data_IF_571266645556
#
_entry.id   IF_571266645556
#
_cell.length_a   1.000
_cell.length_b   1.000
_cell.length_c   1.000
_cell.angle_alpha   90.00
_cell.angle_beta   90.00
_cell.angle_gamma   90.00
#
_symmetry.space_group_name_H-M   'P 1'
#
loop_
_entity.id
_entity.type
_entity.pdbx_description
1 polymer ?
#
# COMPACT_ATOMS: atom_id res chain seq x y z
N UNK A 1 -27.25 9.31 -2.89
CA UNK A 1 -26.54 10.68 -3.39
C UNK A 1 -25.38 10.07 -2.78
N UNK A 2 -24.26 10.44 -3.42
CA UNK A 2 -22.88 10.11 -2.90
C UNK A 2 -22.54 11.56 -2.11
N UNK A 3 -21.55 11.68 -1.06
CA UNK A 3 -20.81 12.78 -0.72
C UNK A 3 -19.65 12.89 -1.14
N UNK A 4 -19.30 14.17 -1.32
CA UNK A 4 -17.55 14.40 -1.70
C UNK A 4 -16.97 13.89 -0.87
N UNK A 5 -15.82 13.40 -0.98
CA UNK A 5 -14.55 13.06 -0.37
C UNK A 5 -13.26 14.08 0.32
N UNK A 6 -13.73 15.31 -0.71
CA UNK A 6 -12.60 16.49 -0.23
C UNK A 6 -13.02 17.57 0.57
N UNK A 7 -14.47 17.14 0.43
CA UNK A 7 -15.86 18.17 1.44
C UNK A 7 -16.91 17.37 1.91
N UNK A 8 -17.11 16.96 2.89
CA UNK A 8 -18.33 16.05 3.50
C UNK A 8 -19.42 16.87 3.50
N UNK A 9 -19.37 17.67 3.51
CA UNK A 9 -21.34 18.84 3.64
C UNK A 9 -21.35 18.88 1.96
N UNK A 10 -20.86 18.52 0.73
CA UNK A 10 -21.09 18.95 -0.35
C UNK A 10 -21.52 17.65 -1.19
N UNK A 11 -22.59 17.66 -2.01
CA UNK A 11 -22.61 16.07 -3.06
C UNK A 11 -21.83 16.11 -4.36
N UNK A 12 -21.54 15.01 -3.92
CA UNK A 12 -20.57 14.73 -5.44
C UNK A 12 -21.24 15.10 -6.40
N UNK A 13 -20.38 16.29 -7.42
CA UNK A 13 -20.78 16.74 -8.50
C UNK A 13 -20.15 16.22 -9.82
N UNK A 14 -19.08 15.25 -9.43
CA UNK A 14 -18.07 14.55 -10.81
C UNK A 14 -17.38 15.47 -11.65
N UNK A 15 -16.49 16.45 -10.75
CA UNK A 15 -16.07 17.63 -10.76
C UNK A 15 -14.18 16.97 -10.84
N UNK A 16 -14.26 15.67 -10.37
CA UNK A 16 -13.16 15.06 -10.42
C UNK A 16 -11.72 15.51 -9.84
N UNK A 17 -11.78 16.27 -8.80
CA UNK A 17 -10.65 17.24 -8.44
C UNK A 17 -10.20 15.71 -7.17
N UNK A 18 -10.98 15.19 -6.77
CA UNK A 18 -10.22 13.88 -6.19
C UNK A 18 -9.16 12.95 -7.00
N UNK A 19 -9.76 13.11 -7.95
CA UNK A 19 -8.50 12.56 -8.42
C UNK A 19 -7.21 13.38 -9.44
N UNK A 20 -7.10 14.29 -9.10
CA UNK A 20 -5.78 15.08 -9.32
C UNK A 20 -4.85 14.71 -8.41
N UNK A 21 -3.52 15.18 -8.70
CA UNK A 21 -2.28 15.17 -7.79
C UNK A 21 -2.24 16.30 -6.86
N UNK A 22 -2.06 16.51 -5.13
CA UNK A 22 -1.79 17.40 -3.97
C UNK A 22 -1.07 18.22 -4.23
N UNK A 23 0.47 17.43 -4.74
CA UNK A 23 1.66 18.12 -5.53
C UNK A 23 1.31 19.21 -6.82
N UNK A 24 0.99 18.46 -7.68
CA UNK A 24 0.67 19.36 -8.83
C UNK A 24 -1.12 19.08 -9.53
N UNK A 25 -1.30 19.93 -9.73
CA UNK A 25 -3.07 19.94 -9.30
C UNK A 25 -3.09 20.36 -11.14
N UNK A 26 -2.16 20.03 -12.30
CA UNK A 26 -2.53 19.83 -13.51
C UNK A 26 -2.67 18.02 -14.03
N UNK A 27 -1.78 17.54 -13.09
CA UNK A 27 -2.03 16.19 -13.79
C UNK A 27 -2.85 15.24 -12.74
N UNK A 28 -3.36 14.14 -12.96
CA UNK A 28 -4.20 12.63 -12.61
C UNK A 28 -3.24 12.49 -11.86
N UNK A 29 -3.68 11.95 -10.58
CA UNK A 29 -2.92 11.22 -9.31
C UNK A 29 -2.63 9.98 -9.67
N UNK A 30 -1.32 9.76 -10.02
CA UNK A 30 -0.78 8.44 -11.15
C UNK A 30 -0.03 7.45 -9.29
N UNK A 31 -0.39 7.60 -8.05
CA UNK A 31 -0.16 7.15 -6.91
C UNK A 31 1.33 7.29 -7.16
N UNK A 32 2.33 8.38 -7.28
CA UNK A 32 3.66 8.04 -7.07
C UNK A 32 3.96 8.43 -5.64
N UNK A 33 3.62 8.58 -4.82
CA UNK A 33 3.66 8.66 -3.24
C UNK A 33 4.55 10.01 -2.53
N UNK A 34 5.07 10.60 -3.95
CA UNK A 34 6.41 11.58 -3.36
C UNK A 34 5.54 12.68 -2.34
N UNK A 35 3.60 13.06 -2.34
CA UNK A 35 3.63 13.71 -1.31
C UNK A 35 3.53 13.39 0.09
N UNK A 36 4.16 12.02 0.40
CA UNK A 36 4.74 11.66 1.39
C UNK A 36 5.88 11.55 1.84
N UNK A 37 6.88 12.53 0.63
CA UNK A 37 8.02 12.57 0.82
C UNK A 37 8.78 14.00 1.25
N UNK A 38 7.30 14.94 1.71
CA UNK A 38 7.55 15.85 1.79
C UNK A 38 7.72 15.85 3.53
N UNK A 39 9.28 15.76 4.05
CA UNK A 39 9.74 14.88 5.09
C UNK A 39 9.56 15.89 6.56
N UNK A 40 9.09 17.02 6.52
CA UNK A 40 8.82 17.80 7.49
C UNK A 40 7.82 17.19 8.89
N UNK A 41 7.25 16.31 8.67
CA UNK A 41 6.40 15.69 9.63
C UNK A 41 5.94 14.45 9.28
N UNK A 42 6.65 13.34 8.87
CA UNK A 42 6.85 12.00 9.28
C UNK A 42 6.01 11.37 10.48
N UNK A 43 4.92 11.38 10.43
CA UNK A 43 4.02 10.93 11.61
C UNK A 43 3.18 9.25 10.56
N UNK A 44 4.06 8.85 10.18
CA UNK A 44 4.50 7.19 9.96
C UNK A 44 5.93 6.56 10.20
N UNK A 45 5.47 5.02 10.36
CA UNK A 45 6.47 4.12 10.38
C UNK A 45 7.04 3.85 9.12
N UNK A 46 7.98 3.81 8.71
CA UNK A 46 8.23 3.21 7.32
C UNK A 46 9.17 1.73 7.52
N UNK A 47 8.71 1.34 6.71
CA UNK A 47 8.94 -0.61 7.09
C UNK A 47 10.26 -0.18 5.67
N UNK A 48 11.30 -0.57 5.50
CA UNK A 48 11.65 -0.60 4.27
C UNK A 48 12.06 -2.20 3.84
N UNK A 49 11.62 -2.73 2.67
CA UNK A 49 11.52 -4.17 2.02
C UNK A 49 13.42 -3.80 1.44
N UNK A 50 13.88 -4.84 2.27
CA UNK A 50 15.52 -5.48 2.03
C UNK A 50 15.41 -6.51 0.70
N UNK A 51 14.86 -7.17 0.25
CA UNK A 51 14.45 -8.07 -0.40
C UNK A 51 13.65 -8.71 -0.71
N UNK A 52 13.27 -8.81 -2.42
CA UNK A 52 11.91 -9.66 -2.53
C UNK A 52 12.32 -10.72 -3.61
N UNK A 53 11.30 -11.82 -2.81
CA UNK A 53 11.97 -13.19 -3.12
C UNK A 53 10.82 -13.84 -4.30
N UNK A 54 10.86 -13.58 -5.58
CA UNK A 54 10.04 -14.59 -6.39
C UNK A 54 10.58 -16.31 -6.16
N UNK A 55 9.72 -17.15 -6.41
CA UNK A 55 9.34 -18.69 -6.57
C UNK A 55 9.66 -19.12 -5.20
N UNK A 56 9.86 -20.48 -5.33
CA UNK A 56 9.57 -21.31 -4.12
C UNK A 56 11.17 -21.85 -3.78
N UNK A 57 11.62 -21.50 -4.98
CA UNK A 57 13.70 -22.24 -4.57
C UNK A 57 14.20 -21.35 -3.59
N UNK A 58 13.84 -20.13 -2.97
CA UNK A 58 14.61 -19.31 -2.36
C UNK A 58 13.83 -18.97 -1.19
N UNK A 59 12.83 -19.61 -0.35
CA UNK A 59 12.74 -19.91 1.24
C UNK A 59 14.16 -20.96 1.44
N UNK A 60 14.95 -20.41 2.51
CA UNK A 60 15.78 -21.39 2.99
C UNK A 60 15.12 -22.67 3.50
N UNK A 61 16.17 -23.61 3.16
CA UNK A 61 15.34 -24.91 3.47
C UNK A 61 15.58 -24.62 5.03
N UNK A 62 14.70 -25.02 5.81
CA UNK A 62 14.78 -24.86 7.12
C UNK A 62 15.28 -23.40 7.59
N UNK A 63 13.81 -22.50 7.78
CA UNK A 63 14.30 -21.65 9.70
C UNK A 63 14.21 -22.90 9.90
N UNK A 64 14.91 -22.95 11.10
CA UNK A 64 15.19 -23.44 11.54
C UNK A 64 14.74 -23.25 13.18
N UNK A 65 13.46 -24.37 13.80
CA UNK A 65 12.95 -23.38 14.66
C UNK A 65 13.59 -23.03 15.78
N UNK A 66 15.26 -22.99 16.27
CA UNK A 66 15.91 -22.96 17.01
C UNK A 66 16.67 -21.64 16.51
N UNK A 67 16.60 -21.15 15.59
CA UNK A 67 17.26 -19.58 15.14
C UNK A 67 16.34 -18.57 15.40
N UNK A 68 15.18 -18.47 15.22
CA UNK A 68 13.83 -17.55 15.25
C UNK A 68 13.91 -16.35 16.64
N UNK A 69 14.37 -16.50 17.48
CA UNK A 69 14.23 -15.36 18.96
C UNK A 69 16.21 -15.45 19.35
N UNK A 70 16.51 -14.38 18.99
CA UNK A 70 17.07 -13.63 19.73
C UNK A 70 17.12 -12.46 19.11
N UNK A 71 16.83 -11.26 19.53
CA UNK A 71 16.09 -10.13 19.44
C UNK A 71 15.18 -9.92 17.99
N UNK A 72 14.39 -10.33 17.82
CA UNK A 72 13.32 -9.53 17.28
C UNK A 72 13.23 -8.25 17.65
N UNK A 73 13.14 -7.01 17.34
CA UNK A 73 13.09 -5.53 17.84
C UNK A 73 11.87 -5.83 18.09
N UNK A 74 11.14 -4.60 19.00
CA UNK A 74 10.12 -4.90 19.47
C UNK A 74 8.91 -4.17 18.52
N UNK A 75 9.29 -3.76 17.47
CA UNK A 75 8.28 -3.52 15.97
C UNK A 75 8.50 -4.10 14.97
N UNK A 76 8.50 -5.63 15.29
CA UNK A 76 8.81 -6.46 14.36
C UNK A 76 7.35 -6.51 14.10
N UNK A 77 6.78 -6.30 12.69
CA UNK A 77 4.55 -6.36 12.13
C UNK A 77 5.29 -7.56 11.29
N UNK A 78 4.90 -8.54 11.95
CA UNK A 78 4.20 -9.89 11.19
C UNK A 78 3.44 -9.91 10.03
N UNK A 79 3.96 -9.20 8.44
CA UNK A 79 3.31 -9.45 7.04
C UNK A 79 3.25 -11.01 6.97
N UNK A 80 2.12 -11.75 7.12
CA UNK A 80 1.95 -13.05 6.48
C UNK A 80 1.26 -12.68 5.16
N UNK A 81 1.37 -13.49 4.37
CA UNK A 81 0.79 -13.70 2.78
C UNK A 81 -0.47 -13.05 2.81
N UNK A 82 -0.71 -12.34 2.18
CA UNK A 82 -2.08 -12.43 1.36
C UNK A 82 -2.67 -13.48 0.91
N UNK A 83 -2.74 -14.22 0.95
CA UNK A 83 -3.54 -15.85 0.49
C UNK A 83 -5.12 -15.95 0.34
N UNK A 84 -5.47 -14.21 0.22
CA UNK A 84 -6.96 -14.17 0.48
C UNK A 84 -7.83 -13.20 -0.63
N UNK A 85 -6.89 -12.67 -1.27
CA UNK A 85 -7.60 -12.01 -2.47
C UNK A 85 -8.08 -12.52 -3.59
N UNK A 86 -8.88 -13.14 -3.74
CA UNK A 86 -9.51 -13.71 -4.87
C UNK A 86 -9.70 -12.68 -5.94
N UNK A 87 -8.85 -12.23 -6.23
CA UNK A 87 -9.18 -11.18 -7.80
C UNK A 87 -10.22 -11.64 -8.68
N UNK A 88 -11.49 -10.47 -8.67
CA UNK A 88 -12.65 -10.97 -9.65
C UNK A 88 -12.29 -11.41 -10.98
N UNK A 89 -11.85 -12.54 -12.18
CA UNK A 89 -11.62 -12.01 -13.27
C UNK A 89 -13.20 -11.77 -13.78
N UNK A 90 -12.90 -10.53 -14.69
CA UNK A 90 -13.69 -9.58 -15.73
C UNK A 90 -14.08 -11.10 -16.34
N UNK A 91 -15.33 -10.92 -16.75
CA UNK A 91 -16.40 -12.09 -17.80
C UNK A 91 -15.62 -11.11 -18.98
N UNK A 92 -15.44 -11.47 -19.69
CA UNK A 92 -15.31 -11.05 -21.52
C UNK A 92 -16.38 -12.02 -21.90
N UNK A 93 -17.31 -11.22 -22.56
CA UNK A 93 -17.97 -11.63 -23.43
C UNK A 93 -17.63 -11.42 -24.67
N UNK A 94 -17.20 -12.36 -25.63
CA UNK A 94 -16.93 -11.72 -27.32
C UNK A 94 -17.05 -13.28 -27.88
#
# INVERSE_FOLDING_TARGET
MKRCVLDPHKICDGCNQCNRCDLDPTKLCDNCFRCLDQAAQMEYARIPISRVIMGESALPEALDEDSMVEEAPPYAVLCTTLRGVRGRRGGGRG
#
